data_IF_664131616987
#
_entry.id   IF_664131616987
#
_cell.length_a   1.000
_cell.length_b   1.000
_cell.length_c   1.000
_cell.angle_alpha   90.00
_cell.angle_beta   90.00
_cell.angle_gamma   90.00
#
_symmetry.space_group_name_H-M   'P 1'
#
loop_
_entity.id
_entity.type
_entity.pdbx_description
1 polymer ?
#
# COMPACT_ATOMS: atom_id res chain seq x y z
N UNK A 1 11.16 -21.53 -16.80
CA UNK A 1 10.24 -20.93 -17.56
C UNK A 1 9.88 -19.10 -16.93
N UNK A 2 9.74 -18.64 -18.08
CA UNK A 2 9.70 -17.29 -17.84
C UNK A 2 8.14 -16.87 -17.17
N UNK A 3 8.04 -15.96 -16.15
CA UNK A 3 7.00 -15.53 -15.39
C UNK A 3 6.54 -14.49 -16.12
N UNK A 4 5.36 -14.18 -16.06
CA UNK A 4 5.01 -12.89 -16.71
C UNK A 4 3.98 -12.51 -15.72
N UNK A 5 4.02 -10.90 -14.88
CA UNK A 5 2.99 -10.49 -14.77
C UNK A 5 2.47 -8.84 -14.44
N UNK A 6 1.48 -8.94 -14.54
CA UNK A 6 0.91 -7.28 -15.16
C UNK A 6 0.77 -6.77 -13.81
N UNK A 7 1.79 -5.60 -13.50
CA UNK A 7 1.35 -4.98 -12.03
C UNK A 7 0.37 -3.40 -11.95
N UNK A 8 -0.31 -3.02 -11.54
CA UNK A 8 -1.18 -1.76 -11.80
C UNK A 8 -0.70 -1.34 -11.00
N UNK A 9 -0.65 -0.03 -10.60
CA UNK A 9 -0.51 1.11 -9.60
C UNK A 9 -1.96 2.14 -9.93
N UNK A 10 -2.76 1.65 -8.24
CA UNK A 10 -4.05 2.52 -7.96
C UNK A 10 -4.26 3.50 -7.13
N UNK A 11 -3.52 3.33 -6.51
CA UNK A 11 -3.22 4.78 -5.40
C UNK A 11 -3.00 4.51 -4.01
N UNK A 12 -2.00 5.14 -3.98
CA UNK A 12 -1.13 5.61 -2.20
C UNK A 12 -0.84 4.20 -2.12
N UNK A 13 -0.98 3.38 -1.35
CA UNK A 13 -0.27 1.54 -1.15
C UNK A 13 -1.58 0.56 -2.00
N UNK A 14 -2.67 1.16 -2.80
CA UNK A 14 -3.06 0.40 -3.53
C UNK A 14 -2.55 0.03 -4.83
N UNK A 15 -2.14 -1.71 -4.96
CA UNK A 15 -1.87 -2.09 -6.15
C UNK A 15 -2.79 -3.29 -6.41
N UNK A 16 -2.49 -3.77 -8.25
CA UNK A 16 -3.28 -5.19 -8.42
C UNK A 16 -2.10 -5.70 -8.97
N UNK A 17 -2.00 -7.17 -9.16
CA UNK A 17 -0.53 -7.66 -9.91
C UNK A 17 -1.75 -8.88 -10.63
N UNK A 18 -1.64 -9.41 -11.73
CA UNK A 18 -2.25 -10.65 -12.67
C UNK A 18 -0.82 -11.37 -12.71
N UNK A 19 -1.61 -12.80 -12.81
CA UNK A 19 -0.81 -13.73 -12.86
C UNK A 19 -1.80 -14.51 -13.77
N UNK A 20 -1.62 -14.72 -14.95
CA UNK A 20 -2.28 -15.69 -15.63
C UNK A 20 -3.74 -15.22 -15.62
N UNK A 21 -4.79 -16.24 -15.35
CA UNK A 21 -6.51 -16.06 -14.84
C UNK A 21 -6.67 -15.61 -13.36
N UNK A 22 -5.51 -15.14 -12.51
CA UNK A 22 -5.30 -14.77 -10.95
C UNK A 22 -5.10 -13.53 -10.78
N UNK A 23 -6.06 -12.75 -10.29
CA UNK A 23 -5.92 -10.91 -9.83
C UNK A 23 -5.22 -11.23 -8.26
N UNK A 24 -4.39 -10.49 -8.12
CA UNK A 24 -4.15 -9.97 -6.65
C UNK A 24 -4.19 -8.60 -5.97
N UNK A 25 -5.06 -8.55 -5.37
CA UNK A 25 -5.15 -6.74 -5.00
C UNK A 25 -5.17 -6.54 -3.86
N UNK A 26 -4.01 -5.31 -3.35
CA UNK A 26 -3.59 -5.17 -1.78
C UNK A 26 -4.02 -3.92 -2.01
N UNK A 27 -4.55 -3.91 -0.04
CA UNK A 27 -5.10 -2.35 0.26
C UNK A 27 -5.84 -1.59 -0.35
N UNK A 28 -6.68 -1.77 -1.26
CA UNK A 28 -7.39 -1.06 -2.37
C UNK A 28 -8.05 0.28 -1.83
N UNK A 29 -8.09 1.45 -1.96
CA UNK A 29 -8.36 2.85 -1.72
C UNK A 29 -8.63 3.77 -2.83
N UNK A 30 -9.84 4.12 -3.15
CA UNK A 30 -10.01 5.27 -4.10
C UNK A 30 -9.93 6.36 -3.77
N UNK A 31 -8.89 6.96 -2.26
CA UNK A 31 -8.91 8.44 -2.18
C UNK A 31 -9.99 8.74 -1.24
N UNK A 32 -9.95 9.73 -0.60
CA UNK A 32 -10.35 10.60 0.11
C UNK A 32 -11.42 11.36 -0.91
N UNK A 33 -13.07 11.08 -1.15
CA UNK A 33 -13.99 12.10 -1.53
C UNK A 33 -14.01 11.16 -2.96
N UNK A 34 -13.52 9.79 -3.29
CA UNK A 34 -13.21 9.18 -4.51
C UNK A 34 -12.75 9.43 -5.40
N UNK A 35 -11.26 10.36 -5.01
CA UNK A 35 -10.49 11.67 -5.83
C UNK A 35 -10.19 10.49 -6.89
N UNK A 36 -9.89 9.07 -7.05
CA UNK A 36 -9.37 8.15 -7.66
C UNK A 36 -9.67 8.63 -8.81
N UNK A 37 -8.90 9.05 -10.43
CA UNK A 37 -9.60 8.80 -11.57
C UNK A 37 -9.71 7.50 -12.25
N UNK A 38 -10.72 7.37 -13.71
CA UNK A 38 -10.90 6.09 -13.78
C UNK A 38 -10.13 5.36 -14.26
N UNK A 39 -9.08 5.68 -14.92
CA UNK A 39 -7.24 4.61 -15.22
C UNK A 39 -6.88 4.06 -13.71
N UNK A 40 -7.14 4.58 -12.80
CA UNK A 40 -6.98 4.17 -11.19
C UNK A 40 -7.72 3.44 -10.62
N UNK A 41 -9.49 2.84 -11.17
CA UNK A 41 -10.43 2.41 -10.07
C UNK A 41 -10.62 1.07 -10.87
N UNK A 42 -10.81 0.26 -9.56
CA UNK A 42 -11.24 -1.45 -10.29
C UNK A 42 -12.55 -1.58 -10.28
N UNK A 43 -13.39 -1.79 -11.53
CA UNK A 43 -14.45 -1.99 -11.71
C UNK A 43 -14.78 -3.38 -11.87
N UNK A 44 -16.43 -3.75 -11.77
CA UNK A 44 -17.18 -4.73 -11.20
C UNK A 44 -16.49 -5.61 -13.25
N UNK A 45 -16.44 -4.42 -13.85
CA UNK A 45 -16.40 -5.31 -15.40
C UNK A 45 -14.65 -5.33 -15.72
N UNK A 46 -13.89 -4.65 -15.29
CA UNK A 46 -12.58 -5.24 -15.17
C UNK A 46 -12.02 -6.46 -14.12
N UNK A 47 -12.68 -6.90 -13.40
CA UNK A 47 -12.88 -7.86 -11.98
C UNK A 47 -13.39 -9.02 -13.14
N UNK A 48 -14.67 -9.19 -13.61
CA UNK A 48 -14.86 -10.06 -14.47
C UNK A 48 -13.86 -11.17 -15.38
N UNK A 49 -13.02 -10.46 -15.70
CA UNK A 49 -11.59 -10.89 -16.89
C UNK A 49 -11.33 -12.03 -16.11
N UNK A 50 -11.16 -12.38 -14.29
CA UNK A 50 -10.35 -13.02 -13.92
C UNK A 50 -11.20 -14.31 -13.50
N UNK A 51 -10.70 -15.55 -13.59
CA UNK A 51 -10.96 -16.99 -12.98
C UNK A 51 -11.08 -16.85 -11.12
N UNK A 52 -9.84 -16.22 -10.46
CA UNK A 52 -9.75 -16.14 -9.20
C UNK A 52 -9.08 -14.33 -8.50
N UNK A 53 -10.14 -14.09 -7.60
CA UNK A 53 -9.83 -13.01 -7.37
C UNK A 53 -9.05 -12.82 -5.85
N UNK A 54 -8.23 -12.55 -4.91
CA UNK A 54 -7.69 -12.37 -3.88
C UNK A 54 -7.41 -11.03 -3.14
N UNK A 55 -8.25 -10.54 -2.84
CA UNK A 55 -8.28 -9.17 -2.29
C UNK A 55 -7.36 -9.03 -0.41
N UNK A 56 -5.99 -8.55 -0.56
CA UNK A 56 -5.48 -8.77 0.82
C UNK A 56 -5.73 -7.46 1.53
N UNK A 57 -5.90 -7.43 3.06
CA UNK A 57 -6.00 -5.92 3.45
C UNK A 57 -5.03 -6.04 4.53
N UNK A 58 -4.24 -5.50 4.62
CA UNK A 58 -3.32 -5.30 5.60
C UNK A 58 -3.35 -5.09 7.01
N UNK A 59 -4.49 -3.86 7.34
CA UNK A 59 -5.15 -3.27 8.68
C UNK A 59 -6.28 -2.31 8.41
N UNK A 60 -7.06 -1.87 9.37
CA UNK A 60 -8.41 -1.20 8.91
C UNK A 60 -7.91 0.58 8.63
N UNK A 61 -7.21 1.19 8.75
CA UNK A 61 -6.89 2.62 8.02
C UNK A 61 -7.35 2.57 7.44
N UNK A 62 -8.29 4.28 6.83
CA UNK A 62 -9.26 4.44 5.62
C UNK A 62 -8.48 4.20 4.27
N UNK A 63 -7.01 4.46 4.46
CA UNK A 63 -6.62 4.38 2.82
C UNK A 63 -5.90 3.16 2.79
N UNK A 64 -5.78 2.18 3.37
CA UNK A 64 -5.83 0.70 3.16
C UNK A 64 -6.96 0.00 3.12
N UNK A 65 -8.50 0.35 3.29
CA UNK A 65 -9.31 -0.39 2.98
C UNK A 65 -10.73 0.48 3.07
N UNK A 66 -10.53 0.77 1.70
CA UNK A 66 -12.17 1.21 1.30
C UNK A 66 -13.20 0.03 1.26
N UNK A 67 -14.29 0.37 1.92
CA UNK A 67 -15.46 -0.14 1.77
C UNK A 67 -15.77 -0.83 0.44
N UNK A 68 -15.76 -0.26 -0.44
CA UNK A 68 -16.08 -0.39 -1.76
C UNK A 68 -15.71 -1.99 -2.29
N UNK A 69 -14.75 -2.46 -1.90
CA UNK A 69 -14.38 -3.83 -2.39
C UNK A 69 -14.93 -5.16 -1.39
N UNK A 70 -15.77 -4.84 -0.28
CA UNK A 70 -16.47 -5.54 -0.41
C UNK A 70 -18.34 -5.42 -1.05
N UNK A 71 -18.03 -4.41 -2.00
CA UNK A 71 -19.59 -4.41 -2.58
C UNK A 71 -19.34 -5.19 -4.20
N UNK A 72 -18.34 -5.79 -4.28
CA UNK A 72 -17.52 -6.28 -5.35
C UNK A 72 -18.35 -7.91 -5.22
N UNK A 73 -18.72 -8.25 -4.42
CA UNK A 73 -19.10 -9.20 -3.60
C UNK A 73 -20.76 -9.89 -4.76
N UNK A 74 -21.23 -8.55 -4.18
CA UNK A 74 -23.01 -8.25 -5.01
C UNK A 74 -22.74 -8.89 -6.47
N UNK A 75 -22.02 -8.72 -7.02
CA UNK A 75 -21.59 -9.31 -8.64
C UNK A 75 -21.30 -10.76 -9.14
N UNK A 76 -21.19 -11.67 -7.52
CA UNK A 76 -21.01 -12.84 -8.36
C UNK A 76 -20.00 -13.25 -8.47
N UNK A 77 -18.38 -12.40 -8.44
CA UNK A 77 -17.72 -13.15 -8.45
C UNK A 77 -16.75 -13.95 -7.43
N UNK A 78 -15.75 -14.47 -8.47
CA UNK A 78 -14.77 -15.14 -7.30
C UNK A 78 -13.59 -14.93 -6.61
N UNK A 79 -14.07 -14.03 -5.38
CA UNK A 79 -13.31 -13.18 -4.76
C UNK A 79 -13.07 -13.80 -3.09
N UNK A 80 -11.89 -13.75 -2.99
CA UNK A 80 -11.36 -14.33 -1.93
C UNK A 80 -11.02 -13.18 -1.02
N UNK A 81 -11.12 -12.82 -0.02
CA UNK A 81 -10.91 -11.89 1.25
C UNK A 81 -10.03 -12.34 2.13
N UNK A 82 -8.70 -11.66 2.06
CA UNK A 82 -7.69 -12.30 3.12
C UNK A 82 -7.33 -10.80 4.15
N UNK A 83 -7.39 -11.08 5.16
CA UNK A 83 -7.21 -9.91 6.16
C UNK A 83 -6.44 -10.33 7.09
N UNK A 84 -5.89 -9.14 8.20
CA UNK A 84 -5.02 -9.21 9.33
C UNK A 84 -6.22 -9.51 10.06
N UNK A 85 -5.75 -10.35 11.55
CA UNK A 85 -6.28 -10.53 12.02
C UNK A 85 -7.02 -10.07 13.19
N UNK A 86 -5.99 -8.82 13.41
CA UNK A 86 -6.53 -7.47 14.16
C UNK A 86 -7.13 -7.02 13.41
N UNK A 87 -8.18 -7.29 12.54
CA UNK A 87 -8.89 -6.09 11.87
C UNK A 87 -10.61 -6.38 13.15
N UNK A 88 -11.15 -5.07 12.72
CA UNK A 88 -12.66 -4.94 13.75
C UNK A 88 -13.42 -6.71 13.66
N UNK A 89 -13.99 -6.58 14.86
CA UNK A 89 -15.06 -8.15 14.69
C UNK A 89 -16.06 -7.28 13.32
N UNK A 90 -16.58 -8.33 12.77
CA UNK A 90 -17.53 -8.03 11.45
C UNK A 90 -16.82 -7.86 10.04
N UNK A 91 -15.27 -7.50 10.32
CA UNK A 91 -14.84 -7.56 9.30
C UNK A 91 -15.02 -8.72 7.86
N UNK A 92 -15.33 -9.19 7.01
CA UNK A 92 -14.83 -10.35 6.26
C UNK A 92 -14.07 -10.81 5.56
N UNK A 93 -13.66 -11.68 5.63
CA UNK A 93 -12.59 -12.16 5.05
C UNK A 93 -11.45 -13.49 6.03
N UNK A 94 -11.15 -14.34 5.75
CA UNK A 94 -9.87 -15.09 5.94
C UNK A 94 -8.72 -14.26 6.90
N UNK A 95 -8.81 -14.42 8.28
CA UNK A 95 -7.91 -13.86 9.01
C UNK A 95 -6.47 -14.32 8.89
N UNK A 96 -5.39 -13.73 8.93
CA UNK A 96 -4.29 -14.06 9.27
C UNK A 96 -3.28 -13.55 9.90
N UNK A 97 -2.49 -14.33 11.00
CA UNK A 97 -1.94 -13.29 11.97
C UNK A 97 -0.57 -13.13 11.62
N UNK A 98 0.11 -12.55 12.01
CA UNK A 98 1.52 -12.55 12.08
C UNK A 98 2.75 -13.64 12.36
N UNK A 99 3.20 -13.68 11.27
CA UNK A 99 3.77 -15.68 11.39
C UNK A 99 3.04 -16.87 10.82
N UNK A 100 1.80 -16.49 10.36
CA UNK A 100 1.07 -17.51 9.75
C UNK A 100 1.16 -17.36 8.03
N UNK A 101 1.26 -18.98 8.06
CA UNK A 101 0.78 -19.25 6.67
C UNK A 101 -0.19 -19.68 5.89
N UNK A 102 -0.74 -19.52 4.96
CA UNK A 102 -2.11 -19.73 4.36
C UNK A 102 -1.84 -20.74 2.74
N UNK A 103 -1.71 -21.73 2.44
CA UNK A 103 -2.34 -21.90 1.18
C UNK A 103 -3.51 -21.74 0.47
N UNK A 104 -3.86 -20.91 -0.50
CA UNK A 104 -5.14 -20.31 -1.16
C UNK A 104 -5.55 -21.69 -2.02
N UNK A 105 -4.43 -21.80 -2.82
CA UNK A 105 -4.47 -21.98 -4.27
C UNK A 105 -3.44 -23.43 -4.47
N UNK A 106 -3.11 -23.99 -4.98
CA UNK A 106 -2.23 -25.58 -5.36
C UNK A 106 -1.16 -24.30 -5.42
N UNK A 107 -0.93 -23.42 -6.60
CA UNK A 107 0.10 -22.31 -6.88
C UNK A 107 -0.01 -21.00 -5.76
N UNK A 108 -0.84 -21.10 -4.91
CA UNK A 108 -1.20 -19.44 -4.35
C UNK A 108 -0.77 -19.61 -2.76
N UNK A 109 0.23 -19.21 -1.64
CA UNK A 109 0.10 -19.26 -1.20
C UNK A 109 0.29 -17.92 -0.36
N UNK A 110 0.16 -17.14 0.82
CA UNK A 110 0.31 -16.21 1.42
C UNK A 110 0.79 -16.04 2.99
N UNK A 111 2.18 -15.85 2.96
CA UNK A 111 2.89 -15.65 4.57
C UNK A 111 2.68 -14.23 5.21
N UNK A 112 1.97 -14.05 6.59
CA UNK A 112 1.91 -12.48 6.80
C UNK A 112 3.05 -12.86 7.96
N UNK A 113 3.74 -11.21 8.11
CA UNK A 113 4.81 -10.75 8.86
C UNK A 113 4.01 -9.87 10.09
N UNK A 114 4.82 -9.32 10.85
CA UNK A 114 4.47 -8.25 11.54
C UNK A 114 4.63 -6.84 11.33
N UNK A 115 4.12 -5.79 11.35
CA UNK A 115 4.11 -4.51 10.83
C UNK A 115 4.44 -3.54 12.33
N UNK A 116 4.89 -2.25 11.84
CA UNK A 116 4.84 -1.16 13.11
C UNK A 116 4.51 -0.45 13.14
N UNK A 117 3.38 -0.82 12.52
CA UNK A 117 2.00 -0.26 12.54
C UNK A 117 1.12 -1.00 12.96
N UNK A 118 -0.51 -0.77 12.53
CA UNK A 118 -1.36 -1.99 12.35
C UNK A 118 -1.38 -2.67 11.68
N UNK A 119 -1.77 -3.72 11.73
CA UNK A 119 -2.23 -5.13 10.97
C UNK A 119 -0.89 -6.11 10.82
N UNK A 120 -0.57 -6.37 9.35
CA UNK A 120 0.49 -7.36 9.24
C UNK A 120 1.59 -6.70 7.58
N UNK A 121 2.45 -7.08 7.53
CA UNK A 121 2.68 -7.11 5.99
C UNK A 121 2.98 -8.60 5.03
N UNK A 122 2.14 -8.69 3.72
CA UNK A 122 2.14 -10.13 3.20
C UNK A 122 3.28 -10.17 2.14
N UNK A 123 3.63 -11.82 2.29
CA UNK A 123 4.49 -12.04 1.35
C UNK A 123 3.64 -13.29 0.61
N UNK A 124 3.11 -13.04 -0.65
CA UNK A 124 2.43 -14.08 -1.39
C UNK A 124 2.98 -14.29 -2.64
N UNK A 125 3.10 -15.79 -1.94
CA UNK A 125 3.96 -16.88 -3.35
C UNK A 125 2.51 -17.00 -4.84
N UNK A 126 3.14 -16.92 -5.66
CA UNK A 126 2.51 -16.90 -6.89
C UNK A 126 3.23 -17.65 -7.95
N UNK A 127 2.58 -18.62 -8.38
CA UNK A 127 3.81 -19.60 -9.43
C UNK A 127 4.94 -19.45 -9.04
N UNK A 128 5.20 -19.50 -7.90
CA UNK A 128 6.95 -19.46 -7.84
C UNK A 128 7.25 -17.78 -7.45
N UNK A 129 6.77 -16.77 -8.01
CA UNK A 129 7.10 -15.42 -7.48
C UNK A 129 6.43 -14.99 -6.67
N UNK A 130 7.60 -14.67 -5.44
CA UNK A 130 7.82 -13.50 -4.29
C UNK A 130 7.16 -12.01 -4.62
N UNK A 131 6.29 -11.71 -3.99
CA UNK A 131 5.68 -10.51 -4.19
C UNK A 131 5.46 -9.97 -2.14
N UNK A 132 5.85 -9.08 -1.99
CA UNK A 132 5.62 -8.51 -0.76
C UNK A 132 5.33 -7.16 -0.53
N UNK A 133 4.14 -7.11 0.37
CA UNK A 133 3.26 -5.75 0.03
C UNK A 133 3.59 -5.62 1.46
N UNK A 134 3.87 -4.63 2.09
CA UNK A 134 4.90 -3.85 4.05
C UNK A 134 2.93 -3.88 4.23
N UNK A 135 2.45 -2.98 3.65
CA UNK A 135 1.03 -2.46 4.55
C UNK A 135 1.85 -1.58 4.94
N UNK A 136 2.00 -1.29 6.15
CA UNK A 136 2.45 0.36 7.21
C UNK A 136 3.91 -0.32 7.98
N UNK A 137 3.99 -1.20 7.87
CA UNK A 137 5.14 -1.56 8.00
C UNK A 137 6.48 -0.43 7.50
N UNK A 138 7.06 0.44 8.39
CA UNK A 138 8.25 1.36 7.90
C UNK A 138 9.02 1.73 9.16
N UNK A 139 9.96 2.62 8.99
CA UNK A 139 10.65 2.34 10.48
C UNK A 139 9.93 3.99 10.44
N UNK A 140 9.05 4.12 11.33
CA UNK A 140 8.15 5.50 11.79
C UNK A 140 9.01 6.11 12.78
N UNK A 141 9.59 6.84 12.38
CA UNK A 141 10.73 7.63 13.11
C UNK A 141 10.39 9.43 12.98
N UNK A 142 9.92 9.89 13.72
CA UNK A 142 9.33 11.27 13.75
C UNK A 142 10.12 11.85 14.71
N UNK A 143 11.76 11.48 14.00
CA UNK A 143 12.98 12.29 14.66
C UNK A 143 12.91 13.87 15.29
N UNK A 144 11.97 15.20 14.57
CA UNK A 144 11.71 15.90 15.36
C UNK A 144 10.70 16.22 16.64
N UNK A 145 10.14 15.27 16.40
CA UNK A 145 8.78 15.23 17.20
C UNK A 145 8.97 14.35 18.77
N UNK A 146 9.70 13.10 18.05
CA UNK A 146 9.85 11.86 19.07
C UNK A 146 10.95 11.89 20.22
N UNK A 147 10.59 11.59 21.13
CA UNK A 147 11.78 11.64 22.66
C UNK A 147 13.03 10.71 21.93
N UNK A 148 14.10 10.70 22.79
CA UNK A 148 14.98 9.25 22.30
C UNK A 148 14.32 7.91 22.66
N UNK A 149 13.59 7.76 23.61
CA UNK A 149 13.21 6.60 23.72
C UNK A 149 12.09 5.73 23.13
N UNK A 150 11.30 6.57 22.46
CA UNK A 150 10.52 6.70 21.24
C UNK A 150 11.33 5.99 19.74
N UNK A 151 12.75 6.58 19.87
CA UNK A 151 13.04 6.19 18.32
C UNK A 151 13.50 5.27 18.88
N UNK A 152 14.32 5.00 19.70
CA UNK A 152 14.73 3.50 19.79
C UNK A 152 13.93 2.46 20.20
N UNK A 153 12.33 2.73 20.80
CA UNK A 153 11.33 1.93 20.47
C UNK A 153 10.65 1.28 18.90
N UNK A 154 10.38 3.08 18.46
CA UNK A 154 10.22 2.33 16.65
C UNK A 154 11.75 1.38 15.54
N UNK A 155 12.69 2.09 16.25
CA UNK A 155 13.89 1.27 15.36
C UNK A 155 14.34 0.02 16.07
N UNK A 156 14.02 -0.66 17.55
CA UNK A 156 13.93 -1.65 17.40
C UNK A 156 12.67 -2.55 16.88
N UNK A 157 11.70 -1.97 16.72
CA UNK A 157 10.67 -3.01 16.65
C UNK A 157 10.22 -3.07 14.53
N UNK A 158 10.92 -2.15 14.48
CA UNK A 158 11.28 -1.95 12.54
C UNK A 158 12.27 -3.27 12.57
N UNK A 159 13.58 -3.40 13.02
CA UNK A 159 14.21 -4.46 13.24
C UNK A 159 14.19 -5.49 13.76
N UNK A 160 12.92 -5.79 14.43
CA UNK A 160 12.24 -7.43 14.66
C UNK A 160 11.38 -7.96 13.82
N UNK A 161 10.83 -6.72 13.35
CA UNK A 161 10.06 -7.09 11.72
C UNK A 161 10.92 -7.25 10.40
N UNK A 162 12.07 -6.86 10.54
CA UNK A 162 13.02 -7.07 9.51
C UNK A 162 13.65 -8.60 9.47
N UNK A 163 13.95 -8.81 10.92
CA UNK A 163 14.53 -10.46 11.37
C UNK A 163 13.44 -11.30 11.00
N UNK A 164 12.05 -10.81 11.56
CA UNK A 164 11.14 -11.91 10.57
C UNK A 164 11.16 -12.24 9.29
N UNK A 165 11.16 -10.75 8.43
CA UNK A 165 11.54 -11.23 6.86
C UNK A 165 12.50 -11.70 6.08
N UNK A 166 14.16 -11.58 6.92
CA UNK A 166 14.99 -12.07 6.00
C UNK A 166 15.43 -13.87 6.08
N UNK A 167 14.67 -14.35 6.59
CA UNK A 167 14.99 -15.49 5.79
C UNK A 167 14.19 -15.85 4.07
N UNK A 168 13.24 -14.61 3.83
CA UNK A 168 12.73 -14.56 2.61
C UNK A 168 13.27 -13.81 1.64
N UNK A 169 13.07 -14.55 0.38
CA UNK A 169 13.37 -14.31 -1.43
C UNK A 169 12.28 -13.33 -1.06
N UNK A 170 12.89 -11.82 -1.94
CA UNK A 170 11.37 -11.22 -2.32
C UNK A 170 11.93 -11.13 -3.99
N UNK A 171 10.94 -11.00 -4.59
CA UNK A 171 11.29 -10.32 -6.61
C UNK A 171 10.56 -9.59 -6.37
N UNK A 172 9.39 -9.12 -5.88
CA UNK A 172 8.69 -7.37 -5.99
C UNK A 172 8.15 -6.92 -4.63
N UNK A 173 8.88 -5.82 -4.17
CA UNK A 173 8.25 -5.11 -2.95
C UNK A 173 7.65 -3.70 -3.24
N UNK A 174 6.50 -3.70 -2.55
CA UNK A 174 5.90 -1.91 -2.25
C UNK A 174 5.94 -2.09 -0.97
N UNK A 175 6.58 -0.75 -0.62
CA UNK A 175 7.49 -0.46 0.53
C UNK A 175 6.69 0.93 0.91
N UNK A 176 6.57 1.27 1.87
CA UNK A 176 6.10 2.72 2.40
C UNK A 176 7.63 3.72 1.99
N UNK A 177 7.63 4.96 1.47
CA UNK A 177 8.80 5.80 1.21
C UNK A 177 7.48 7.31 1.58
N UNK A 178 7.27 7.70 2.86
CA UNK A 178 6.53 8.31 3.67
C UNK A 178 6.98 9.96 3.92
N UNK A 179 6.86 11.15 3.14
CA UNK A 179 7.40 12.16 3.23
C UNK A 179 6.83 12.83 4.45
N UNK A 180 5.83 12.98 5.36
CA UNK A 180 5.73 13.29 6.39
C UNK A 180 6.79 12.75 7.22
N UNK A 181 7.31 11.84 7.36
CA UNK A 181 8.61 11.56 8.22
C UNK A 181 9.74 12.60 8.55
N UNK A 182 9.66 13.62 7.08
CA UNK A 182 10.89 14.32 6.95
C UNK A 182 11.82 13.79 6.73
N UNK A 183 12.97 14.27 7.16
CA UNK A 183 14.33 14.15 6.54
C UNK A 183 14.25 12.72 7.06
N UNK A 184 13.34 11.34 7.39
CA UNK A 184 13.55 10.36 7.43
C UNK A 184 12.82 9.53 6.64
N UNK A 185 12.22 10.08 5.90
CA UNK A 185 10.78 9.26 4.89
C UNK A 185 11.47 8.24 4.27
N UNK A 186 13.02 7.99 4.38
CA UNK A 186 13.50 7.05 3.40
C UNK A 186 14.18 5.79 3.77
N UNK A 187 14.60 6.24 5.61
CA UNK A 187 15.02 5.78 6.21
C UNK A 187 15.25 3.56 6.24
N UNK A 188 13.69 3.82 6.52
CA UNK A 188 12.78 2.17 6.24
C UNK A 188 13.38 1.74 5.01
N UNK A 189 12.54 2.13 4.23
CA UNK A 189 12.92 1.98 2.92
C UNK A 189 14.72 1.41 2.07
N UNK A 190 15.40 2.18 2.37
CA UNK A 190 16.72 1.92 2.51
C UNK A 190 17.29 0.45 3.13
N UNK A 191 16.79 0.71 4.30
CA UNK A 191 17.34 -0.35 4.92
C UNK A 191 16.93 -1.55 4.51
N UNK A 192 15.27 -1.62 4.31
CA UNK A 192 14.47 -2.84 3.45
C UNK A 192 15.84 -3.09 2.51
N UNK A 193 15.93 -2.21 1.56
CA UNK A 193 16.79 -3.18 0.19
C UNK A 193 17.73 -3.28 0.66
N UNK A 194 18.43 -2.51 1.56
CA UNK A 194 19.91 -2.49 1.09
C UNK A 194 19.99 -4.53 2.51
N UNK A 195 18.90 -4.91 3.12
CA UNK A 195 18.71 -6.10 3.37
C UNK A 195 18.10 -7.26 3.08
N UNK A 196 17.06 -6.91 2.31
CA UNK A 196 16.24 -7.98 1.55
C UNK A 196 16.56 -8.10 0.24
N UNK A 197 17.39 -7.04 -0.47
CA UNK A 197 17.53 -7.41 -1.79
C UNK A 197 16.34 -7.67 -2.82
N UNK A 198 15.16 -7.29 -2.78
CA UNK A 198 13.96 -7.38 -3.84
C UNK A 198 14.75 -7.11 -5.13
N UNK A 199 14.32 -7.85 -6.04
CA UNK A 199 14.71 -7.53 -7.28
C UNK A 199 14.06 -6.69 -8.09
N UNK A 200 12.63 -6.06 -7.68
CA UNK A 200 12.11 -4.77 -7.89
C UNK A 200 11.78 -4.56 -6.73
N UNK A 201 11.77 -3.17 -6.53
CA UNK A 201 11.48 -2.04 -5.01
C UNK A 201 10.49 -1.48 -5.66
N UNK A 202 9.45 -1.01 -5.24
CA UNK A 202 8.00 -0.02 -5.60
C UNK A 202 7.96 0.84 -4.58
N UNK A 203 7.85 2.56 -4.62
CA UNK A 203 7.80 3.31 -2.97
C UNK A 203 6.27 3.63 -3.35
N UNK A 204 5.77 3.57 -2.32
CA UNK A 204 4.10 3.21 -2.20
C UNK A 204 4.40 4.39 -0.80
N UNK A 205 2.73 4.96 -0.10
CA UNK A 205 2.18 5.93 0.51
C UNK A 205 3.07 7.36 0.51
N UNK A 206 3.58 7.76 -0.67
CA UNK A 206 4.33 8.60 -0.94
C UNK A 206 3.44 10.09 -0.83
N UNK A 207 2.40 9.90 -0.14
CA UNK A 207 0.82 11.07 -0.14
C UNK A 207 0.49 11.64 -1.23
N UNK A 208 0.23 12.51 -1.77
CA UNK A 208 -0.06 13.32 -3.31
C UNK A 208 1.50 13.91 -3.96
N UNK A 209 2.67 13.71 -3.44
CA UNK A 209 4.34 13.98 -3.35
C UNK A 209 4.67 12.63 -4.72
N UNK A 210 4.31 12.56 -5.93
CA UNK A 210 4.92 11.95 -6.88
C UNK A 210 6.73 12.14 -6.79
N UNK A 211 6.72 13.37 -6.51
CA UNK A 211 8.32 13.29 -7.07
C UNK A 211 9.29 12.99 -5.88
N UNK A 212 8.77 12.37 -4.74
CA UNK A 212 9.75 12.26 -3.23
C UNK A 212 9.92 10.63 -3.99
N UNK A 213 8.85 9.96 -4.54
CA UNK A 213 8.85 8.55 -5.42
C UNK A 213 9.88 9.03 -6.51
N UNK A 214 10.37 9.43 -7.56
CA UNK A 214 10.53 9.76 -8.04
C UNK A 214 12.35 10.00 -7.23
N UNK A 215 12.63 10.79 -7.19
CA UNK A 215 13.36 11.02 -6.57
C UNK A 215 14.39 9.83 -5.66
N UNK A 216 13.22 9.30 -4.80
CA UNK A 216 13.69 8.30 -4.10
C UNK A 216 14.29 6.86 -5.06
N UNK A 217 13.72 6.85 -6.33
CA UNK A 217 13.73 5.73 -7.20
C UNK A 217 14.99 5.51 -8.14
N UNK A 218 15.40 7.31 -8.44
CA UNK A 218 16.79 7.51 -8.82
C UNK A 218 18.06 7.42 -8.14
N UNK A 219 18.12 7.45 -6.60
CA UNK A 219 19.12 7.27 -5.53
C UNK A 219 19.25 6.00 -5.38
N UNK A 220 18.00 5.00 -4.84
CA UNK A 220 18.39 3.73 -4.32
C UNK A 220 18.61 2.58 -5.44
N UNK A 221 18.22 2.40 -6.71
CA UNK A 221 18.67 1.81 -7.24
C UNK A 221 19.88 1.36 -7.09
N UNK A 222 20.08 -0.12 -7.46
CA UNK A 222 21.58 -0.40 -7.31
C UNK A 222 21.70 -1.95 -8.22
N UNK A 223 23.11 -2.67 -8.08
CA UNK A 223 22.73 -3.42 -9.25
C UNK A 223 22.10 -4.73 -8.51
N UNK A 224 21.52 -5.16 -7.67
CA UNK A 224 20.48 -6.11 -6.96
C UNK A 224 19.28 -5.70 -7.39
N UNK A 225 18.84 -4.63 -7.35
CA UNK A 225 17.96 -4.16 -6.88
C UNK A 225 17.37 -2.85 -7.83
N UNK A 226 16.42 -3.63 -9.03
CA UNK A 226 15.73 -2.36 -9.39
C UNK A 226 14.34 -0.84 -8.71
N UNK A 227 14.42 0.11 -8.66
CA UNK A 227 13.41 0.82 -8.14
C UNK A 227 12.82 1.37 -9.36
N UNK A 228 11.41 1.12 -8.98
CA UNK A 228 9.97 1.18 -10.26
C UNK A 228 9.14 2.92 -9.47
N UNK A 229 9.26 4.31 -9.78
CA UNK A 229 8.14 5.05 -9.56
C UNK A 229 7.23 4.87 -10.38
N UNK A 230 6.03 4.16 -9.55
CA UNK A 230 4.88 4.39 -10.81
C UNK A 230 3.83 5.53 -9.90
N UNK A 231 3.64 6.27 -10.24
CA UNK A 231 3.30 7.88 -10.05
C UNK A 231 2.17 8.48 -10.15
N UNK A 232 1.32 7.44 -11.68
CA UNK A 232 -0.12 7.88 -11.10
C UNK A 232 -0.89 6.62 -11.07
N UNK A 233 -1.96 6.49 -10.99
CA UNK A 233 -3.18 5.95 -11.11
C UNK A 233 -3.15 5.39 -12.47
N UNK A 234 -3.65 3.93 -12.67
CA UNK A 234 -3.50 3.19 -13.47
C UNK A 234 -1.96 3.17 -14.53
N UNK A 235 -1.07 3.31 -14.00
CA UNK A 235 0.33 2.75 -14.37
C UNK A 235 0.22 1.23 -14.48
N UNK A 236 0.54 0.86 -15.69
CA UNK A 236 1.01 -0.59 -15.58
C UNK A 236 2.70 -0.87 -16.08
N UNK A 237 3.25 -2.05 -14.87
CA UNK A 237 4.44 -2.38 -15.22
C UNK A 237 4.09 -3.51 -15.72
N UNK A 238 4.38 -4.37 -17.10
CA UNK A 238 4.73 -5.81 -17.29
C UNK A 238 5.99 -6.00 -17.12
N UNK A 239 5.71 -7.02 -16.43
CA UNK A 239 7.02 -7.43 -15.33
C UNK A 239 7.14 -8.80 -15.82
N UNK A 240 8.37 -9.22 -16.44
CA UNK A 240 8.85 -10.86 -17.12
C UNK A 240 10.14 -11.16 -16.56
N UNK A 241 9.87 -12.14 -15.81
CA UNK A 241 11.17 -12.86 -15.06
C UNK A 241 11.44 -14.01 -15.26
N UNK A 242 12.97 -14.22 -15.47
CA UNK A 242 13.98 -15.05 -15.71
C UNK A 242 14.45 -15.81 -14.19
N UNK A 243 15.12 -16.59 -14.17
CA UNK A 243 16.28 -16.78 -12.92
C UNK A 243 17.38 -15.84 -12.97
N UNK A 244 18.11 -15.18 -14.05
CA UNK A 244 19.20 -14.40 -14.18
C UNK A 244 18.38 -12.96 -14.47
N UNK A 245 16.88 -12.33 -15.13
CA UNK A 245 17.34 -11.16 -15.68
C UNK A 245 15.17 -11.15 -15.81
N UNK A 246 15.65 -9.66 -15.24
CA UNK A 246 13.70 -9.24 -15.18
C UNK A 246 13.76 -8.27 -16.55
N UNK A 247 12.76 -8.03 -17.57
CA UNK A 247 12.26 -7.25 -18.32
C UNK A 247 11.14 -6.65 -17.91
N UNK A 248 11.04 -5.08 -17.29
CA UNK A 248 10.19 -4.53 -17.31
C UNK A 248 9.66 -3.52 -18.56
N UNK A 249 8.80 -3.50 -18.45
CA UNK A 249 7.75 -2.69 -19.64
C UNK A 249 6.78 -1.54 -18.96
N UNK A 250 7.26 -0.69 -18.92
CA UNK A 250 5.70 0.78 -18.31
C UNK A 250 4.68 0.90 -19.30
N UNK A 251 3.74 1.58 -18.87
CA UNK A 251 2.94 1.59 -19.86
C UNK A 251 2.15 2.67 -19.03
N UNK A 252 2.02 3.83 -19.30
CA UNK A 252 1.54 4.94 -18.94
C UNK A 252 0.09 4.94 -19.39
N UNK A 253 -1.11 5.36 -18.08
CA UNK A 253 -2.58 5.29 -18.46
C UNK A 253 -2.78 7.23 -19.70
N UNK A 254 -3.60 6.81 -20.56
CA UNK A 254 -4.29 7.84 -21.20
C UNK A 254 -4.12 9.01 -20.76
N UNK A 255 -3.55 10.77 -21.72
CA UNK A 255 -3.33 11.31 -21.07
C UNK A 255 -5.31 12.23 -20.47
N UNK A 256 -5.70 12.00 -21.70
CA UNK A 256 -7.36 12.07 -21.91
C UNK A 256 -7.86 11.54 -20.58
N UNK A 257 -7.36 11.29 -19.87
CA UNK A 257 -8.30 10.96 -18.82
C UNK A 257 -7.97 11.84 -17.16
N UNK A 258 -6.37 12.36 -17.61
CA UNK A 258 -6.28 13.50 -16.40
C UNK A 258 -6.93 14.85 -16.27
N UNK A 259 -7.84 15.23 -17.39
CA UNK A 259 -8.62 16.60 -17.30
C UNK A 259 -10.16 16.22 -16.71
N UNK A 260 -10.49 15.67 -15.91
CA UNK A 260 -11.59 15.73 -14.95
C UNK A 260 -11.00 16.73 -13.94
N UNK A 261 -11.65 18.00 -13.94
CA UNK A 261 -11.28 19.03 -12.89
C UNK A 261 -11.38 18.87 -11.54
N UNK A 262 -10.06 18.93 -11.24
CA UNK A 262 -9.95 18.56 -9.83
C UNK A 262 -11.19 19.53 -9.02
N UNK A 263 -11.77 18.94 -7.62
CA UNK A 263 -13.22 19.78 -7.71
C UNK A 263 -12.73 20.89 -7.18
N UNK A 264 -14.15 22.35 -7.31
CA UNK A 264 -13.66 23.58 -7.72
C UNK A 264 -13.46 23.74 -6.14
N UNK A 265 -12.44 24.67 -6.00
CA UNK A 265 -12.04 25.35 -4.81
C UNK A 265 -13.10 25.84 -4.31
N UNK A 266 -13.40 25.38 -2.71
CA UNK A 266 -14.32 25.44 -1.61
C UNK A 266 -14.34 26.84 -1.39
N UNK A 267 -15.52 27.79 -1.53
CA UNK A 267 -15.83 28.83 -1.73
C UNK A 267 -15.33 29.04 0.16
N UNK A 268 -14.87 30.08 0.13
CA UNK A 268 -14.56 30.66 1.43
C UNK A 268 -15.82 31.35 1.87
N UNK A 269 -16.90 30.48 1.98
CA UNK A 269 -18.38 31.38 3.09
C UNK A 269 -17.63 31.25 4.32
N UNK A 270 -17.29 32.66 4.98
CA UNK A 270 -17.23 32.72 6.40
C UNK A 270 -18.56 33.15 6.76
N UNK A 271 -19.15 31.61 7.42
CA UNK A 271 -20.42 32.12 8.65
C UNK A 271 -20.00 32.63 9.84
N UNK A 272 -19.28 33.67 10.19
CA UNK A 272 -19.20 34.21 11.12
C UNK A 272 -20.67 34.27 12.04
N UNK A 273 -20.54 33.18 12.80
CA UNK A 273 -21.60 33.14 13.77
C UNK A 273 -21.42 32.39 15.26
N UNK A 274 -20.15 32.98 16.00
CA UNK A 274 -19.70 33.06 17.49
C UNK A 274 -21.27 32.40 18.68
N UNK A 275 -21.45 31.73 18.80
CA UNK A 275 -22.52 31.40 19.98
C UNK A 275 -22.26 31.84 21.24
N UNK A 276 -21.07 31.97 21.73
CA UNK A 276 -20.76 32.48 22.94
C UNK A 276 -20.13 33.63 23.47
N UNK A 277 -20.75 34.51 22.86
CA UNK A 277 -20.41 36.10 23.07
C UNK A 277 -21.70 36.93 23.95
N UNK A 278 -21.88 36.21 24.97
CA UNK A 278 -22.36 36.88 26.49
C UNK A 278 -21.57 36.79 27.70
N UNK A 279 -21.12 37.59 27.57
CA UNK A 279 -20.44 37.81 29.34
C UNK A 279 -21.88 38.45 29.94
N UNK A 280 -21.96 37.68 31.05
CA UNK A 280 -22.63 38.43 32.24
C UNK A 280 -22.73 37.22 33.68
N UNK A 281 -21.60 37.52 34.24
CA UNK A 281 -21.29 36.89 35.70
C UNK A 281 -21.42 38.03 36.38
N UNK A 282 -22.43 37.89 37.25
CA UNK A 282 -22.49 38.78 38.28
C UNK A 282 -21.67 38.31 39.51
N UNK A 283 -20.90 39.48 39.82
CA UNK A 283 -19.86 39.83 41.27
C UNK A 283 -20.80 39.74 42.55
N UNK A 284 -20.72 38.73 43.16
CA UNK A 284 -21.00 39.55 44.68
C UNK A 284 -19.86 38.41 45.59
N UNK A 285 -19.63 39.02 46.58
CA UNK A 285 -19.02 39.17 47.80
C UNK A 285 -19.76 38.25 48.72
N UNK A 286 -18.97 37.08 49.64
CA UNK A 286 -18.53 36.94 50.57
C UNK A 286 -17.86 35.65 51.06
#
# INVERSE_FOLDING_TARGET
>A
MEKLVKLIYHYHSGFSLQAGGTLLIFDYWEGEDRCLGAAGRITPQFLKAFEQIFVFISHAHPDHLDPIVYTWKNENLPITYIVSSDMPVGTGGKRIAPGQTKQLTPDLSVKAFPSTDLGVSFLVNIYGLKIFHAGDLNLWHWRQESTLREIEAAETAFQEAMDAIRPEKIDVAMFPVDPRQGMMYDAGANQFILTMKPRIFIPMHWQERPEVAIDFARRSRNAQTEVLALTRPGVVANLSFTEALIDIHIIEPPKDLEDLPSAAPRSNETDETDPFSDTDLPVDIQ
#
